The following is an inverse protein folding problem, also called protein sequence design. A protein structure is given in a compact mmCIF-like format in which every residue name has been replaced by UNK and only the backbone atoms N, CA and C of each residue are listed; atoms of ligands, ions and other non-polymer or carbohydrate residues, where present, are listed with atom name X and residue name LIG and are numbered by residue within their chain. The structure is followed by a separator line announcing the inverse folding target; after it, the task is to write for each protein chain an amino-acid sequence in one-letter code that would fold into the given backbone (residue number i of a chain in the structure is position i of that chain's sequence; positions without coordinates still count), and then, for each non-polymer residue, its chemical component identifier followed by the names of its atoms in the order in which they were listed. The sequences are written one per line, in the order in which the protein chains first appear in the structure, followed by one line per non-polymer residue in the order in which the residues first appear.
data_IF_887040822754
#
_entry.id   IF_887040822754
#
_cell.length_a   1.000
_cell.length_b   1.000
_cell.length_c   1.000
_cell.angle_alpha   90.00
_cell.angle_beta   90.00
_cell.angle_gamma   90.00
#
_symmetry.space_group_name_H-M   'P 1'
#
loop_
_entity.id
_entity.type
_entity.pdbx_description
1 polymer ?
#
# COMPACT_ATOMS: atom_id res chain seq x y z
N UNK A 1 35.36 -55.85 43.43
CA UNK A 1 34.69 -56.04 41.52
C UNK A 1 32.96 -55.81 41.91
N UNK A 2 32.40 -56.62 42.00
CA UNK A 2 30.70 -56.28 42.24
C UNK A 2 30.70 -55.03 42.07
N UNK A 3 30.78 -54.27 43.67
CA UNK A 3 30.20 -52.83 43.88
C UNK A 3 30.62 -52.06 42.70
N UNK A 4 31.78 -51.69 42.23
CA UNK A 4 32.37 -51.07 40.89
C UNK A 4 31.31 -51.03 39.73
N UNK A 5 31.26 -52.81 39.64
CA UNK A 5 30.12 -52.80 38.17
C UNK A 5 28.52 -52.17 38.48
N UNK A 6 28.24 -52.35 39.70
CA UNK A 6 27.28 -52.11 39.86
C UNK A 6 26.69 -50.17 39.82
N UNK A 7 27.80 -49.95 40.51
CA UNK A 7 27.80 -48.19 40.18
C UNK A 7 27.88 -48.01 39.06
N UNK A 8 28.76 -48.23 37.83
CA UNK A 8 28.80 -47.90 36.51
C UNK A 8 27.42 -47.81 35.66
N UNK A 9 26.98 -49.39 35.94
CA UNK A 9 25.86 -49.63 35.37
C UNK A 9 24.68 -48.47 35.79
N UNK A 10 24.44 -48.65 37.05
CA UNK A 10 23.33 -47.27 37.44
C UNK A 10 23.84 -45.80 36.86
N UNK A 11 25.41 -45.09 36.71
CA UNK A 11 25.69 -44.79 36.19
C UNK A 11 25.31 -44.24 34.98
N UNK A 12 25.57 -45.47 34.15
CA UNK A 12 25.45 -45.38 32.66
C UNK A 12 23.70 -45.21 32.39
N UNK A 13 22.50 -45.96 33.09
CA UNK A 13 21.36 -45.88 33.55
C UNK A 13 20.48 -44.60 33.14
N UNK A 14 21.80 -43.80 34.64
CA UNK A 14 20.92 -42.40 34.66
C UNK A 14 21.46 -41.59 33.74
N UNK A 15 22.72 -41.70 33.24
CA UNK A 15 23.03 -41.22 32.02
C UNK A 15 22.20 -40.66 30.46
N UNK A 16 21.97 -41.98 30.04
CA UNK A 16 20.87 -42.41 29.16
C UNK A 16 19.67 -41.76 29.72
N UNK A 17 18.86 -42.10 30.76
CA UNK A 17 17.78 -41.78 30.96
C UNK A 17 17.71 -40.19 30.55
N UNK A 18 18.50 -39.34 31.52
CA UNK A 18 18.76 -37.72 31.00
C UNK A 18 18.91 -37.27 29.82
N UNK A 19 19.83 -38.15 28.56
CA UNK A 19 19.89 -37.86 27.66
C UNK A 19 18.37 -38.28 26.99
N UNK A 20 18.17 -39.61 27.11
CA UNK A 20 16.21 -39.13 26.67
C UNK A 20 15.56 -38.30 26.97
N UNK A 21 15.67 -37.73 27.90
CA UNK A 21 14.82 -36.68 28.56
C UNK A 21 15.01 -35.25 27.88
N UNK A 22 15.95 -35.70 27.89
CA UNK A 22 17.04 -33.88 26.72
C UNK A 22 16.67 -33.85 25.31
N UNK A 23 16.57 -35.19 24.76
CA UNK A 23 15.69 -35.24 23.33
C UNK A 23 14.29 -34.76 23.43
N UNK A 24 13.53 -35.72 24.52
CA UNK A 24 12.11 -35.31 24.20
C UNK A 24 11.64 -33.78 24.58
N UNK A 25 12.64 -32.94 25.51
CA UNK A 25 12.52 -31.38 25.92
C UNK A 25 12.80 -31.06 24.53
N UNK A 26 13.96 -30.98 23.95
CA UNK A 26 14.35 -30.87 22.57
C UNK A 26 12.97 -30.90 20.96
N UNK A 27 12.32 -32.11 21.27
CA UNK A 27 11.31 -32.20 20.53
C UNK A 27 10.40 -31.31 20.50
N UNK A 28 9.84 -31.25 21.89
CA UNK A 28 8.99 -30.56 22.43
C UNK A 28 9.15 -29.09 22.02
N UNK A 29 10.22 -28.68 22.40
CA UNK A 29 10.36 -27.12 22.32
C UNK A 29 10.43 -26.56 20.78
N UNK A 30 11.11 -27.54 20.10
CA UNK A 30 10.84 -27.32 18.04
C UNK A 30 9.80 -27.43 17.81
N UNK A 31 9.01 -28.33 18.00
CA UNK A 31 7.29 -28.74 17.74
C UNK A 31 6.69 -27.53 18.27
N UNK A 32 7.02 -26.62 19.10
CA UNK A 32 6.07 -25.28 19.88
C UNK A 32 6.86 -24.30 18.89
N UNK A 33 8.13 -24.21 18.42
CA UNK A 33 8.53 -23.18 17.71
C UNK A 33 8.01 -23.22 16.53
N UNK A 34 8.00 -24.10 15.97
CA UNK A 34 7.10 -24.73 14.23
C UNK A 34 5.94 -24.47 14.51
N UNK A 35 5.13 -24.46 15.68
CA UNK A 35 3.86 -24.62 15.18
C UNK A 35 3.82 -22.53 15.45
N UNK A 36 4.14 -21.94 16.49
CA UNK A 36 4.11 -20.74 16.84
C UNK A 36 4.84 -19.75 15.12
N UNK A 37 5.62 -20.17 14.29
CA UNK A 37 6.14 -19.79 13.49
C UNK A 37 4.87 -19.71 12.29
N UNK A 38 4.36 -21.26 12.35
CA UNK A 38 2.99 -21.37 11.06
C UNK A 38 2.30 -21.02 11.72
N UNK A 39 1.46 -20.41 12.88
CA UNK A 39 0.63 -19.61 13.44
C UNK A 39 0.98 -18.39 12.93
N UNK A 40 1.85 -17.83 13.36
CA UNK A 40 2.24 -16.21 13.03
C UNK A 40 2.02 -15.94 11.34
N UNK A 41 2.54 -17.57 10.24
CA UNK A 41 2.36 -16.88 8.93
C UNK A 41 0.81 -17.00 8.29
N UNK A 42 0.40 -17.90 9.36
CA UNK A 42 -1.42 -17.85 9.20
C UNK A 42 -2.02 -16.72 9.14
N UNK A 43 -1.81 -15.74 10.24
CA UNK A 43 -2.08 -14.74 10.63
C UNK A 43 -1.97 -13.72 9.99
N UNK A 44 -0.13 -13.53 9.33
CA UNK A 44 -0.08 -12.55 8.40
C UNK A 44 -0.60 -13.03 7.28
N UNK A 45 -0.64 -13.82 6.91
CA UNK A 45 -1.33 -14.50 5.22
C UNK A 45 -2.80 -14.10 5.27
N UNK A 46 -3.58 -14.25 6.57
CA UNK A 46 -4.94 -13.81 6.63
C UNK A 46 -4.91 -12.34 6.87
N UNK A 47 -4.18 -11.74 7.54
CA UNK A 47 -4.23 -10.57 7.43
C UNK A 47 -4.20 -9.86 5.78
N UNK A 48 -3.38 -10.57 5.68
CA UNK A 48 -2.91 -9.75 3.88
C UNK A 48 -4.12 -10.34 3.20
N UNK A 49 -4.63 -11.03 3.18
CA UNK A 49 -6.07 -11.66 3.03
C UNK A 49 -7.41 -10.84 2.59
N UNK A 50 -7.23 -10.11 3.78
CA UNK A 50 -8.13 -9.37 4.77
C UNK A 50 -8.28 -7.26 3.61
N UNK A 51 -6.67 -7.43 3.71
CA UNK A 51 -6.24 -5.84 3.30
C UNK A 51 -6.75 -6.01 1.74
N UNK A 52 -6.18 -7.27 1.10
CA UNK A 52 -6.64 -7.49 -0.38
C UNK A 52 -7.74 -7.73 -0.53
N UNK A 53 -8.56 -8.07 0.38
CA UNK A 53 -10.32 -8.07 0.18
C UNK A 53 -10.84 -6.65 -0.17
N UNK A 54 -10.41 -5.99 0.55
CA UNK A 54 -10.73 -4.85 1.35
C UNK A 54 -10.46 -3.89 0.22
N UNK A 55 -9.03 -3.78 0.02
CA UNK A 55 -9.17 -3.39 -1.43
C UNK A 55 -9.60 -3.49 -2.69
N UNK A 56 -9.45 -4.90 -2.87
CA UNK A 56 -10.32 -5.27 -3.98
C UNK A 56 -12.03 -4.85 -4.09
N UNK A 57 -12.74 -4.94 -2.75
CA UNK A 57 -13.72 -4.17 -2.70
C UNK A 57 -13.84 -2.53 -2.99
N UNK A 58 -12.71 -2.18 -2.32
CA UNK A 58 -13.12 -0.45 -2.45
C UNK A 58 -12.39 -0.26 -4.23
N UNK A 59 -11.73 -1.13 -4.79
CA UNK A 59 -11.54 -1.27 -6.17
C UNK A 59 -12.71 -1.23 -6.93
N UNK A 60 -13.76 -1.88 -6.43
CA UNK A 60 -15.34 -1.93 -6.97
C UNK A 60 -16.25 -1.40 -6.52
N UNK A 61 -15.78 0.08 -5.76
CA UNK A 61 -16.27 1.40 -5.43
C UNK A 61 -16.86 1.70 -6.91
N UNK A 62 -18.39 2.28 -7.26
CA UNK A 62 -18.33 3.28 -8.31
C UNK A 62 -17.84 4.43 -8.40
N UNK A 63 -17.63 4.97 -9.54
CA UNK A 63 -17.36 5.92 -9.40
C UNK A 63 -17.46 7.65 -8.67
N UNK A 64 -18.97 7.24 -8.35
CA UNK A 64 -19.83 7.73 -7.68
C UNK A 64 -19.44 8.15 -6.51
N UNK A 65 -19.33 6.88 -5.46
CA UNK A 65 -19.23 6.04 -4.17
C UNK A 65 -17.68 6.70 -4.23
N UNK A 66 -16.72 6.31 -5.21
CA UNK A 66 -15.42 6.93 -4.38
C UNK A 66 -15.10 8.07 -4.80
N UNK A 67 -15.80 9.18 -5.65
CA UNK A 67 -15.89 10.55 -5.01
C UNK A 67 -16.65 11.16 -3.69
N UNK A 68 -17.34 10.93 -3.53
CA UNK A 68 -18.20 11.57 -2.17
C UNK A 68 -16.74 10.95 -1.01
N UNK A 69 -16.01 9.60 -1.40
CA UNK A 69 -14.75 9.06 -0.27
C UNK A 69 -14.19 10.27 -0.12
N UNK A 70 -13.70 10.20 -1.66
CA UNK A 70 -12.66 11.30 -2.07
C UNK A 70 -12.90 12.79 -1.60
N UNK A 71 -13.92 13.53 -1.64
CA UNK A 71 -14.55 14.67 -0.82
C UNK A 71 -14.67 14.20 0.37
N UNK A 72 -14.30 13.63 1.26
CA UNK A 72 -14.02 13.53 3.09
C UNK A 72 -12.62 13.87 2.77
N UNK A 73 -11.68 12.91 2.69
CA UNK A 73 -10.42 13.06 2.20
C UNK A 73 -9.99 14.19 2.24
N UNK A 74 -10.60 14.77 1.02
CA UNK A 74 -9.49 16.53 0.44
C UNK A 74 -10.11 17.47 1.70
N UNK A 75 -11.28 17.11 2.09
CA UNK A 75 -11.93 17.94 3.36
C UNK A 75 -11.28 18.28 4.61
N UNK A 76 -11.05 16.51 4.59
CA UNK A 76 -10.26 16.61 6.13
C UNK A 76 -8.50 16.15 6.36
N UNK A 77 -8.08 15.65 5.29
CA UNK A 77 -6.78 15.83 5.28
C UNK A 77 -5.51 16.67 3.86
N UNK A 78 -6.54 16.90 2.74
CA UNK A 78 -5.60 18.22 2.38
C UNK A 78 -5.88 19.44 2.37
N UNK A 79 -4.91 20.22 2.06
CA UNK A 79 -4.98 21.43 1.38
C UNK A 79 -5.15 21.93 0.20
N UNK A 80 -5.96 21.89 -0.02
CA UNK A 80 -6.68 21.83 -1.67
C UNK A 80 -6.34 23.54 -1.88
N UNK A 81 -6.17 24.31 -3.01
CA UNK A 81 -6.14 25.39 -3.53
C UNK A 81 -7.07 25.22 -4.91
N UNK A 82 -8.12 26.11 -5.12
CA UNK A 82 -8.62 26.08 -5.79
C UNK A 82 -8.12 27.62 -6.77
N UNK A 83 -8.87 27.70 -8.16
CA UNK A 83 -8.26 28.50 -9.08
C UNK A 83 -9.11 29.71 -8.45
N UNK A 84 -8.42 31.27 -8.90
CA UNK A 84 -8.84 31.83 -8.87
C UNK A 84 -9.34 32.63 -10.09
N UNK A 85 -10.36 31.77 -11.15
CA UNK A 85 -10.87 31.74 -12.12
C UNK A 85 -10.92 30.61 -12.66
N UNK A 86 -11.45 30.80 -14.10
CA UNK A 86 -11.06 29.21 -15.09
C UNK A 86 -9.69 28.75 -14.73
N UNK A 87 -9.52 27.62 -14.93
CA UNK A 87 -7.91 27.29 -15.17
C UNK A 87 -7.40 27.66 -16.88
N UNK A 88 -6.19 27.72 -17.33
CA UNK A 88 -5.26 28.21 -18.54
C UNK A 88 -6.05 26.97 -19.53
N UNK A 89 -5.96 27.91 -20.35
CA UNK A 89 -6.55 27.11 -21.91
C UNK A 89 -5.32 26.46 -22.13
N UNK A 90 -4.11 26.10 -21.73
CA UNK A 90 -3.64 25.16 -21.84
C UNK A 90 -3.28 23.64 -21.23
N UNK A 91 -3.78 23.99 -20.00
CA UNK A 91 -4.70 22.85 -18.85
C UNK A 91 -5.80 22.46 -19.46
N UNK A 92 -6.68 23.23 -19.92
CA UNK A 92 -7.81 23.05 -20.11
C UNK A 92 -8.36 22.37 -21.49
N UNK A 93 -7.20 22.10 -22.42
CA UNK A 93 -6.85 21.91 -23.59
C UNK A 93 -6.62 20.08 -23.34
N UNK A 94 -6.05 20.13 -22.46
CA UNK A 94 -5.11 18.62 -21.98
C UNK A 94 -6.74 17.74 -20.70
N UNK A 95 -7.19 18.78 -20.01
CA UNK A 95 -8.07 18.07 -18.77
C UNK A 95 -9.35 17.82 -19.95
N UNK A 96 -10.04 18.30 -21.65
CA UNK A 96 -10.98 17.78 -22.53
C UNK A 96 -10.30 16.58 -22.94
N UNK A 97 -9.47 15.97 -22.98
CA UNK A 97 -8.25 14.93 -23.10
C UNK A 97 -8.73 13.87 -22.31
N UNK A 98 -8.54 13.77 -20.92
CA UNK A 98 -8.48 13.03 -20.06
C UNK A 98 -10.15 12.46 -19.57
N UNK A 99 -10.32 11.55 -18.66
CA UNK A 99 -11.52 11.31 -18.34
C UNK A 99 -12.03 12.07 -17.41
N UNK A 100 -13.57 12.35 -17.20
CA UNK A 100 -14.47 13.28 -16.93
C UNK A 100 -13.90 13.20 -15.35
N UNK A 101 -13.98 12.45 -14.48
CA UNK A 101 -13.68 12.51 -13.18
C UNK A 101 -12.16 13.59 -12.93
N UNK A 102 -11.52 13.34 -13.86
CA UNK A 102 -10.01 14.19 -13.43
C UNK A 102 -10.08 15.57 -13.94
N UNK A 103 -10.82 15.92 -15.37
CA UNK A 103 -11.20 16.86 -15.61
C UNK A 103 -11.76 18.24 -14.34
N UNK A 104 -13.23 17.14 -13.82
CA UNK A 104 -13.67 17.53 -12.97
C UNK A 104 -13.21 17.89 -11.40
N UNK A 105 -11.60 16.74 -11.41
CA UNK A 105 -11.43 17.30 -10.11
C UNK A 105 -10.12 18.49 -10.16
N UNK A 106 -9.64 18.67 -11.76
CA UNK A 106 -8.52 19.74 -12.01
C UNK A 106 -9.38 20.96 -12.64
N UNK A 107 -10.57 20.69 -12.44
CA UNK A 107 -11.07 21.50 -12.81
C UNK A 107 -11.79 22.58 -11.66
N UNK A 108 -11.29 22.33 -10.66
CA UNK A 108 -12.22 22.85 -9.56
C UNK A 108 -10.97 23.29 -8.77
N UNK A 109 -10.30 22.52 -8.51
CA UNK A 109 -8.76 22.22 -8.18
C UNK A 109 -7.29 22.59 -8.85
N UNK A 110 -6.85 23.73 -8.63
CA UNK A 110 -5.52 23.68 -8.83
C UNK A 110 -4.21 22.96 -8.63
N UNK A 111 -4.66 23.06 -6.94
CA UNK A 111 -3.56 22.21 -6.13
C UNK A 111 -4.30 21.60 -5.19
N UNK A 112 -3.26 19.96 -4.77
CA UNK A 112 -4.07 19.42 -3.66
C UNK A 112 -2.85 18.48 -3.10
N UNK A 113 -2.22 18.79 -1.80
CA UNK A 113 -1.52 18.59 -0.58
C UNK A 113 -1.77 18.15 0.23
N UNK A 114 -1.30 16.27 0.59
CA UNK A 114 -1.48 16.23 1.73
C UNK A 114 -0.05 16.00 2.29
N UNK A 115 -0.64 16.25 3.67
CA UNK A 115 0.79 16.70 4.82
C UNK A 115 0.83 15.82 5.17
N UNK A 116 0.41 14.61 5.01
CA UNK A 116 0.63 13.28 5.85
C UNK A 116 1.39 12.17 5.21
N UNK A 117 1.68 12.29 4.01
CA UNK A 117 1.94 11.51 2.70
C UNK A 117 3.21 12.52 1.91
N UNK A 118 3.13 13.18 2.16
CA UNK A 118 4.25 14.28 0.98
C UNK A 118 3.33 14.13 -0.17
N UNK A 119 2.36 13.88 -0.07
CA UNK A 119 1.77 13.52 -2.18
C UNK A 119 1.03 14.78 -2.10
N UNK A 120 1.53 15.34 -3.84
CA UNK A 120 1.16 16.72 -4.33
C UNK A 120 0.86 16.19 -5.49
N UNK A 121 -0.68 16.57 -5.64
CA UNK A 121 -1.43 16.74 -6.50
C UNK A 121 -0.78 18.34 -7.84
N UNK A 122 -1.14 18.76 -8.57
CA UNK A 122 -0.80 19.89 -8.80
C UNK A 122 -1.13 19.37 -10.34
N UNK A 123 -2.45 20.52 -11.05
CA UNK A 123 -2.52 20.92 -12.30
C UNK A 123 -1.47 21.25 -13.24
N UNK A 124 -0.74 22.28 -12.83
CA UNK A 124 0.98 22.69 -12.82
C UNK A 124 1.71 21.45 -14.06
N UNK A 125 1.39 20.35 -13.29
CA UNK A 125 2.37 19.10 -13.71
C UNK A 125 1.77 18.88 -14.80
N UNK A 126 0.59 18.85 -15.22
CA UNK A 126 0.25 18.21 -17.03
C UNK A 126 0.76 19.16 -17.83
N UNK A 127 1.73 20.34 -17.11
CA UNK A 127 2.38 21.10 -18.28
C UNK A 127 3.91 20.26 -18.37
N UNK A 128 4.11 19.62 -17.44
CA UNK A 128 5.24 19.27 -16.88
C UNK A 128 5.99 17.70 -17.85
N UNK A 129 6.60 18.18 -18.57
CA UNK A 129 7.70 17.34 -19.71
C UNK A 129 6.79 16.16 -20.40
N UNK A 130 7.39 15.53 -21.66
CA UNK A 130 6.38 14.66 -22.64
C UNK A 130 6.52 13.03 -22.01
N UNK A 131 5.75 12.75 -21.56
CA UNK A 131 5.29 11.14 -21.59
C UNK A 131 5.51 10.86 -22.59
N UNK A 132 5.33 9.63 -23.24
CA UNK A 132 4.74 8.96 -24.30
C UNK A 132 3.07 9.70 -24.38
N UNK A 133 3.04 10.25 -25.50
CA UNK A 133 1.43 10.63 -26.12
C UNK A 133 0.35 10.37 -25.47
N UNK A 134 0.38 9.29 -24.92
CA UNK A 134 -0.89 8.85 -23.94
C UNK A 134 -0.64 8.88 -22.85
N UNK A 135 0.03 9.39 -21.77
CA UNK A 135 0.38 9.58 -20.24
C UNK A 135 0.76 11.00 -20.13
N UNK A 136 -0.02 11.43 -18.85
CA UNK A 136 0.19 13.00 -18.06
C UNK A 136 0.36 12.49 -16.67
N UNK A 137 2.04 13.40 -16.37
CA UNK A 137 1.94 14.03 -14.76
C UNK A 137 1.25 14.37 -14.47
N UNK A 138 0.65 14.02 -12.79
CA UNK A 138 -0.44 14.86 -12.29
C UNK A 138 -0.20 15.41 -10.82
N UNK A 139 0.92 14.65 -9.97
CA UNK A 139 1.64 14.42 -8.79
C UNK A 139 3.07 14.18 -8.55
N UNK A 140 3.74 14.19 -8.11
CA UNK A 140 4.66 13.82 -6.95
C UNK A 140 4.12 13.77 -5.80
N UNK A 141 4.87 12.55 -4.81
CA UNK A 141 5.06 12.39 -3.77
C UNK A 141 6.46 13.01 -3.14
N UNK A 142 6.82 13.81 -2.51
CA UNK A 142 7.92 14.29 -1.75
C UNK A 142 8.85 13.94 -1.25
N UNK A 143 7.82 12.51 -0.49
CA UNK A 143 8.86 11.74 0.65
C UNK A 143 9.66 10.78 0.01
N UNK A 144 9.27 10.09 -1.27
CA UNK A 144 9.46 8.86 -1.95
C UNK A 144 10.13 9.43 -3.23
N UNK A 145 10.00 10.02 -3.53
CA UNK A 145 10.36 10.88 -5.02
C UNK A 145 9.74 10.36 -6.03
N UNK A 146 8.28 9.58 -5.78
CA UNK A 146 7.90 8.84 -6.47
C UNK A 146 6.66 9.91 -7.66
N UNK A 147 6.50 10.08 -9.06
CA UNK A 147 5.62 10.59 -9.56
C UNK A 147 3.79 10.15 -9.94
N UNK A 148 2.94 10.54 -9.95
CA UNK A 148 1.75 9.83 -10.51
C UNK A 148 1.48 10.35 -11.63
N UNK A 149 1.03 9.28 -12.23
CA UNK A 149 0.98 9.46 -13.86
C UNK A 149 -0.65 9.13 -14.18
N UNK A 150 -0.97 9.43 -15.20
CA UNK A 150 -2.58 9.15 -15.55
C UNK A 150 -2.42 8.77 -17.46
N UNK A 151 -2.96 7.95 -17.51
CA UNK A 151 -3.23 7.94 -19.16
C UNK A 151 -4.69 8.80 -19.79
N UNK A 152 -4.51 8.56 -21.21
CA UNK A 152 -5.98 9.65 -21.96
C UNK A 152 -6.32 8.33 -22.28
N UNK A 153 -6.49 7.34 -22.62
CA UNK A 153 -7.05 6.05 -22.98
C UNK A 153 -8.11 5.31 -21.57
N UNK A 154 -8.20 6.08 -20.30
CA UNK A 154 -8.53 5.36 -19.70
C UNK A 154 -8.08 6.47 -18.26
N UNK A 155 -8.65 6.16 -17.24
CA UNK A 155 -8.84 7.15 -15.98
C UNK A 155 -7.49 6.26 -15.37
N UNK A 156 -6.68 5.11 -15.39
CA UNK A 156 -6.20 4.57 -14.63
C UNK A 156 -5.10 5.59 -14.38
N UNK A 157 -4.74 5.47 -13.37
CA UNK A 157 -3.71 6.74 -12.78
C UNK A 157 -2.72 5.03 -11.95
N UNK A 158 -1.54 5.42 -11.55
CA UNK A 158 -0.10 4.55 -10.98
C UNK A 158 0.97 5.35 -11.03
N UNK A 159 1.28 4.85 -9.77
CA UNK A 159 2.92 5.76 -9.54
C UNK A 159 4.28 5.20 -10.09
N UNK A 160 4.85 6.03 -10.53
CA UNK A 160 6.06 5.80 -10.93
C UNK A 160 7.32 5.90 -10.12
N UNK A 161 8.13 5.13 -9.64
CA UNK A 161 9.16 5.37 -8.87
C UNK A 161 10.74 4.82 -9.90
N UNK A 162 11.35 5.63 -10.14
CA UNK A 162 12.09 6.10 -11.46
C UNK A 162 11.76 4.95 -12.79
N UNK A 163 11.91 3.98 -12.95
CA UNK A 163 11.18 3.70 -14.36
C UNK A 163 10.62 2.43 -14.20
N UNK A 164 10.04 2.09 -12.42
CA UNK A 164 9.21 1.10 -12.28
C UNK A 164 7.68 1.47 -12.10
N UNK A 165 6.88 0.99 -12.57
CA UNK A 165 5.47 1.51 -12.23
C UNK A 165 4.86 0.17 -11.15
N UNK A 166 4.76 0.92 -10.11
CA UNK A 166 4.34 0.09 -8.54
C UNK A 166 3.02 -0.27 -8.72
N UNK A 167 2.03 0.44 -8.73
CA UNK A 167 0.70 0.34 -8.44
C UNK A 167 -0.32 0.99 -9.36
N UNK A 168 -1.84 0.16 -9.31
CA UNK A 168 -2.31 0.93 -10.54
C UNK A 168 -3.92 1.20 -10.07
N UNK A 169 -4.15 2.11 -10.00
CA UNK A 169 -5.68 2.38 -9.54
C UNK A 169 -6.74 2.47 -10.63
N UNK A 170 -8.12 2.73 -10.86
CA UNK A 170 -9.23 3.03 -11.65
C UNK A 170 -9.21 4.18 -11.90
N UNK A 171 -9.39 4.92 -10.97
CA UNK A 171 -8.90 6.53 -11.50
C UNK A 171 -8.52 7.04 -9.96
N UNK A 172 -7.45 8.53 -10.23
CA UNK A 172 -7.42 9.46 -9.73
C UNK A 172 -8.16 9.90 -8.44
N UNK A 173 -9.77 9.82 -8.65
CA UNK A 173 -10.78 9.65 -7.60
C UNK A 173 -10.76 8.27 -6.81
N UNK A 174 -10.20 7.51 -7.13
CA UNK A 174 -9.94 6.74 -6.47
C UNK A 174 -8.97 6.07 -5.38
N UNK A 175 -7.93 6.54 -6.20
CA UNK A 175 -6.50 7.04 -5.56
C UNK A 175 -6.75 7.76 -4.16
N UNK A 176 -7.24 9.11 -4.28
CA UNK A 176 -7.63 9.79 -3.61
C UNK A 176 -8.54 9.02 -1.84
N UNK A 177 -9.52 8.48 -2.78
CA UNK A 177 -10.75 7.58 -2.08
C UNK A 177 -9.86 6.53 -1.08
N UNK A 178 -8.57 6.07 -1.32
CA UNK A 178 -8.09 4.81 -0.79
C UNK A 178 -6.61 4.96 -0.31
N UNK A 179 -5.75 5.67 -0.93
CA UNK A 179 -4.07 5.66 -0.31
C UNK A 179 -4.29 6.93 0.38
N UNK A 180 -4.90 7.90 0.32
CA UNK A 180 -4.93 9.09 1.04
C UNK A 180 -6.06 8.86 1.84
N UNK A 181 -6.61 7.83 1.99
CA UNK A 181 -7.82 7.93 3.38
C UNK A 181 -6.85 7.47 4.71
N UNK A 182 -5.71 6.79 4.48
CA UNK A 182 -4.80 6.08 5.76
C UNK A 182 -5.35 6.07 6.94
N UNK A 183 -6.62 5.46 7.04
CA UNK A 183 -7.27 4.64 7.82
C UNK A 183 -6.62 3.10 8.02
N UNK A 184 -5.91 2.60 7.44
CA UNK A 184 -5.08 1.52 7.18
C UNK A 184 -3.73 1.25 8.14
N UNK A 185 -3.20 2.36 7.81
CA UNK A 185 -1.37 1.97 8.23
C UNK A 185 -1.19 2.19 9.54
N UNK A 186 -2.37 2.79 10.42
CA UNK A 186 -1.95 3.05 11.98
C UNK A 186 -3.11 1.97 12.94
#
# INVERSE_FOLDING_TARGET
MWTIYTILTVMLWAINIALVMMLVWLFIWTVRRIFSVIKNKKLIDAIGKQVDREITAKMGLSINEAWKSAEIVLRERAKCEEWNGPPPKEITDILNRLDVSVRDLFGKYKKIQFSDNGTLIDAECLLENKPPISEYVVGKNDWMGDILTIRTDGPRIYEVSGTVVRESYPSLIHYIAFVEDDTYWD
#
